data_IF_010252882892
#
_entry.id   IF_010252882892
#
_cell.length_a   1.000
_cell.length_b   1.000
_cell.length_c   1.000
_cell.angle_alpha   90.00
_cell.angle_beta   90.00
_cell.angle_gamma   90.00
#
_symmetry.space_group_name_H-M   'P 1'
#
loop_
_entity.id
_entity.type
_entity.pdbx_description
1 polymer ?
#
# COMPACT_ATOMS: atom_id res chain seq x y z
N UNK A 1 34.02 34.46 -2.15
CA UNK A 1 33.72 34.16 -0.88
C UNK A 1 32.25 34.04 -1.00
N UNK A 2 31.56 32.97 -0.84
CA UNK A 2 30.00 32.70 -0.73
C UNK A 2 30.11 31.21 -0.17
N UNK A 3 30.58 30.81 0.99
CA UNK A 3 30.21 29.52 1.56
C UNK A 3 28.37 29.40 1.12
N UNK A 4 28.05 28.26 1.16
CA UNK A 4 26.57 28.22 1.22
C UNK A 4 26.34 27.94 3.16
N UNK A 5 25.73 29.17 3.38
CA UNK A 5 25.27 29.46 4.59
C UNK A 5 24.48 28.42 5.31
N UNK A 6 24.93 28.00 6.45
CA UNK A 6 23.54 26.83 7.12
C UNK A 6 22.49 26.78 7.24
N UNK A 7 21.92 27.61 6.49
CA UNK A 7 20.02 27.59 6.02
C UNK A 7 19.78 26.66 4.58
N UNK A 8 20.96 25.97 4.19
CA UNK A 8 20.62 25.04 3.18
C UNK A 8 20.63 23.69 3.33
N UNK A 9 20.45 23.81 4.85
CA UNK A 9 20.62 22.36 5.77
C UNK A 9 19.16 22.24 5.97
N UNK A 10 18.57 23.05 6.10
CA UNK A 10 16.94 22.68 6.05
C UNK A 10 15.83 22.37 5.13
N UNK A 11 16.34 20.88 4.15
CA UNK A 11 15.56 20.48 4.02
C UNK A 11 14.63 19.92 5.13
N UNK A 12 13.36 20.75 5.21
CA UNK A 12 12.43 20.12 6.13
C UNK A 12 12.69 18.78 6.37
N UNK A 13 12.70 18.22 7.35
CA UNK A 13 12.01 16.33 7.53
C UNK A 13 10.53 17.22 7.32
N UNK A 14 10.08 16.79 6.47
CA UNK A 14 9.19 16.85 5.78
C UNK A 14 7.92 16.22 6.30
N UNK A 15 7.06 16.79 6.98
CA UNK A 15 5.90 15.97 7.78
C UNK A 15 5.48 14.89 6.59
N UNK A 16 5.36 13.57 6.71
CA UNK A 16 5.10 12.89 5.50
C UNK A 16 3.68 12.47 6.33
N UNK A 17 3.09 13.53 5.97
CA UNK A 17 1.41 13.41 6.61
C UNK A 17 0.52 12.47 5.73
N UNK A 18 1.53 12.54 3.84
CA UNK A 18 0.72 11.92 3.06
C UNK A 18 2.04 10.79 2.85
N UNK A 19 1.56 9.76 2.35
CA UNK A 19 2.11 8.69 2.17
C UNK A 19 1.49 7.82 0.62
N UNK A 20 2.37 7.88 -0.53
CA UNK A 20 1.92 6.83 -1.71
C UNK A 20 2.74 5.67 -1.87
N UNK A 21 2.28 4.70 -1.87
CA UNK A 21 3.03 3.35 -2.21
C UNK A 21 2.07 2.77 -3.83
N UNK A 22 2.96 2.53 -4.82
CA UNK A 22 2.35 2.39 -6.00
C UNK A 22 3.28 1.11 -6.59
N UNK A 23 2.06 -0.04 -6.54
CA UNK A 23 2.45 -1.70 -6.77
C UNK A 23 1.69 -2.29 -8.50
N UNK A 24 2.96 -2.13 -8.86
CA UNK A 24 1.91 -2.43 -10.29
C UNK A 24 1.87 -4.00 -10.28
N UNK A 25 0.99 -4.56 -9.62
CA UNK A 25 0.44 -5.60 -9.56
C UNK A 25 -0.91 -5.62 -9.07
N UNK A 26 -2.10 -6.21 -9.26
CA UNK A 26 -3.38 -6.54 -8.68
C UNK A 26 -3.24 -7.68 -7.48
N UNK A 27 -4.38 -7.85 -6.76
CA UNK A 27 -4.37 -8.55 -5.70
C UNK A 27 -4.16 -9.92 -6.85
N UNK A 28 -3.36 -11.01 -5.94
CA UNK A 28 -3.44 -12.37 -6.43
C UNK A 28 -4.98 -13.05 -6.87
N UNK A 29 -5.64 -13.56 -7.39
CA UNK A 29 -6.79 -14.37 -7.31
C UNK A 29 -6.62 -15.34 -6.41
N UNK A 30 -5.68 -16.15 -6.18
CA UNK A 30 -5.19 -16.95 -4.78
C UNK A 30 -5.16 -16.33 -3.76
N UNK A 31 -5.17 -14.86 -3.06
CA UNK A 31 -5.77 -14.48 -2.45
C UNK A 31 -6.76 -14.28 -1.90
N UNK A 32 -7.64 -14.39 -3.11
CA UNK A 32 -8.94 -13.93 -2.48
C UNK A 32 -9.63 -15.04 -1.66
N UNK A 33 -10.62 -14.63 -0.48
CA UNK A 33 -11.36 -15.60 0.07
C UNK A 33 -11.80 -17.10 -0.43
N UNK A 34 -12.77 -16.96 -1.41
CA UNK A 34 -13.42 -17.58 -2.40
C UNK A 34 -12.29 -18.58 -3.25
N UNK A 35 -10.85 -18.34 -3.00
CA UNK A 35 -10.12 -19.44 -4.00
C UNK A 35 -10.37 -21.02 -3.10
N UNK A 36 -10.66 -21.45 -4.40
CA UNK A 36 -11.20 -23.18 -3.79
C UNK A 36 -9.44 -23.96 -3.98
N UNK A 37 -8.06 -23.03 -4.89
CA UNK A 37 -7.27 -24.16 -5.16
C UNK A 37 -6.63 -24.49 -4.18
N UNK A 38 -4.78 -25.74 -4.00
CA UNK A 38 -4.54 -25.65 -3.38
C UNK A 38 -3.79 -24.53 -2.36
N UNK A 39 -3.74 -24.84 -0.63
CA UNK A 39 -3.43 -23.85 0.21
C UNK A 39 -1.63 -23.29 -0.27
N UNK A 40 -0.93 -24.75 -0.96
CA UNK A 40 0.53 -23.80 -1.01
C UNK A 40 0.51 -22.59 -2.20
N UNK A 41 -0.77 -22.82 -3.14
CA UNK A 41 -0.37 -21.55 -3.88
C UNK A 41 -1.41 -20.25 -3.55
N UNK A 42 -1.70 -20.36 -2.56
CA UNK A 42 -2.47 -19.33 -1.72
C UNK A 42 -1.45 -18.84 -1.27
N UNK A 43 -0.60 -19.19 -0.27
CA UNK A 43 1.08 -19.04 0.22
C UNK A 43 1.78 -18.55 -0.27
N UNK A 44 2.01 -18.99 -1.78
CA UNK A 44 3.25 -18.81 -2.39
C UNK A 44 2.64 -16.88 -3.13
N UNK A 45 1.26 -16.93 -3.53
CA UNK A 45 1.04 -15.80 -4.47
C UNK A 45 0.80 -14.89 -2.92
N UNK A 46 0.03 -14.94 -1.80
CA UNK A 46 0.40 -14.33 -0.89
C UNK A 46 1.72 -13.64 -0.12
N UNK A 47 2.80 -14.70 0.03
CA UNK A 47 4.42 -14.21 -0.37
C UNK A 47 4.75 -13.01 -0.91
N UNK A 48 4.95 -13.54 -2.52
CA UNK A 48 4.93 -12.88 -3.63
C UNK A 48 4.40 -11.39 -3.81
N UNK A 49 3.05 -11.59 -3.47
CA UNK A 49 2.64 -9.81 -3.17
C UNK A 49 2.79 -8.91 -1.99
N UNK A 50 3.36 -9.81 -0.83
CA UNK A 50 3.97 -9.26 0.45
C UNK A 50 4.79 -8.42 0.46
N UNK A 51 6.00 -9.81 -0.42
CA UNK A 51 7.32 -8.69 -1.06
C UNK A 51 7.62 -7.63 -1.82
N UNK A 52 6.48 -7.79 -2.84
CA UNK A 52 6.75 -6.64 -4.00
C UNK A 52 6.01 -5.45 -3.56
N UNK A 53 4.45 -5.48 -2.50
CA UNK A 53 4.26 -4.19 -1.57
C UNK A 53 5.22 -4.04 -0.44
N UNK A 54 6.13 -4.77 0.39
CA UNK A 54 7.08 -4.37 1.04
C UNK A 54 8.26 -3.48 0.12
N UNK A 55 8.78 -3.74 -1.01
CA UNK A 55 9.82 -3.48 -1.56
C UNK A 55 9.36 -1.94 -2.05
N UNK A 56 8.26 -1.99 -2.39
CA UNK A 56 7.77 -0.87 -3.19
C UNK A 56 7.15 0.44 -1.95
N UNK A 57 6.72 0.06 -1.10
CA UNK A 57 6.60 0.83 -0.03
C UNK A 57 8.34 1.41 1.10
N UNK A 58 8.80 0.77 0.63
CA UNK A 58 10.84 0.95 1.39
C UNK A 58 10.88 2.17 0.30
N UNK A 59 10.86 1.90 -1.58
CA UNK A 59 11.43 2.58 -2.00
C UNK A 59 10.58 4.37 -1.70
N UNK A 60 9.24 3.78 -1.60
CA UNK A 60 8.41 5.26 -1.60
C UNK A 60 9.14 6.16 -0.28
N UNK A 61 8.92 5.42 0.89
CA UNK A 61 9.38 5.91 2.17
C UNK A 61 10.88 6.54 1.74
N UNK A 62 11.42 5.95 0.22
CA UNK A 62 13.03 6.23 0.65
C UNK A 62 13.54 5.63 1.69
N UNK A 63 13.56 4.54 1.86
CA UNK A 63 13.97 3.93 3.21
C UNK A 63 13.74 4.61 4.55
N UNK A 64 12.96 5.73 4.49
CA UNK A 64 12.88 6.39 5.63
C UNK A 64 11.87 5.70 7.45
N UNK A 65 11.04 4.64 6.94
CA UNK A 65 10.22 3.93 7.55
C UNK A 65 9.44 5.04 8.70
N UNK A 66 8.70 5.75 7.67
CA UNK A 66 7.70 6.45 8.87
C UNK A 66 7.20 6.19 10.29
N UNK A 67 6.20 5.13 10.06
CA UNK A 67 6.17 3.76 11.26
C UNK A 67 5.11 5.12 12.29
N UNK A 68 4.17 5.03 10.97
CA UNK A 68 2.99 6.07 11.78
C UNK A 68 2.31 5.59 12.77
N UNK A 69 1.57 5.90 14.13
CA UNK A 69 1.22 5.47 14.66
C UNK A 69 -0.63 5.11 14.46
N UNK A 70 -1.33 6.14 14.04
CA UNK A 70 -2.51 6.27 13.16
C UNK A 70 -2.77 6.41 11.85
N UNK A 71 -2.85 5.79 10.98
CA UNK A 71 -3.20 5.70 9.46
C UNK A 71 -4.67 6.00 8.92
N UNK A 72 -5.16 6.47 7.64
CA UNK A 72 -6.14 5.91 7.25
C UNK A 72 -5.62 5.91 5.90
N UNK A 73 -6.23 4.90 5.02
CA UNK A 73 -6.00 3.91 4.13
C UNK A 73 -7.12 4.10 3.12
N UNK A 74 -6.34 4.75 1.78
CA UNK A 74 -7.23 5.05 0.80
C UNK A 74 -6.90 3.97 -0.30
N UNK A 75 -7.31 3.33 -1.00
CA UNK A 75 -7.40 1.88 -2.02
C UNK A 75 -7.63 2.38 -3.17
N UNK A 76 -6.69 2.64 -4.26
CA UNK A 76 -7.42 2.72 -5.83
C UNK A 76 -6.58 1.62 -6.26
N UNK A 77 -7.02 0.72 -7.46
CA UNK A 77 -7.36 -0.38 -7.79
C UNK A 77 -7.15 -0.13 -9.38
N UNK A 78 -6.15 0.02 -10.44
CA UNK A 78 -6.19 0.44 -11.18
C UNK A 78 -6.03 -0.62 -12.43
N UNK A 79 -7.30 -0.97 -13.10
CA UNK A 79 -7.37 -2.09 -14.05
C UNK A 79 -8.01 -2.70 -15.42
N UNK A 80 -7.60 -3.12 -16.07
CA UNK A 80 -7.74 -3.36 -17.45
C UNK A 80 -9.61 -3.39 -17.99
N UNK A 81 -10.54 -3.96 -17.23
CA UNK A 81 -11.56 -4.32 -17.34
C UNK A 81 -12.70 -4.04 -15.90
N UNK A 82 -13.77 -3.74 -16.26
CA UNK A 82 -14.47 -3.89 -15.40
C UNK A 82 -14.66 -5.50 -14.18
N UNK A 83 -14.63 -6.59 -15.09
CA UNK A 83 -14.32 -7.81 -14.67
C UNK A 83 -13.32 -7.57 -13.54
N UNK A 84 -12.57 -7.14 -13.29
CA UNK A 84 -11.58 -7.35 -11.78
C UNK A 84 -12.03 -6.55 -10.73
N UNK A 85 -13.29 -6.11 -10.68
CA UNK A 85 -14.28 -5.52 -9.43
C UNK A 85 -14.96 -6.69 -8.93
N UNK A 86 -14.24 -6.44 -7.88
CA UNK A 86 -14.97 -7.75 -7.04
C UNK A 86 -15.58 -7.46 -5.72
N UNK A 87 -16.69 -8.22 -5.19
CA UNK A 87 -17.30 -7.63 -3.77
C UNK A 87 -16.02 -6.85 -2.73
N UNK A 88 -15.89 -5.42 -2.34
CA UNK A 88 -15.51 -4.62 -1.37
C UNK A 88 -15.10 -5.90 -0.40
N UNK A 89 -15.73 -6.52 0.78
CA UNK A 89 -14.81 -7.73 1.29
C UNK A 89 -13.91 -8.58 0.80
N UNK A 90 -13.96 -8.89 -0.27
CA UNK A 90 -13.05 -10.16 -1.13
C UNK A 90 -11.88 -9.50 -1.42
N UNK A 91 -12.07 -7.88 -1.62
CA UNK A 91 -10.96 -7.03 -1.90
C UNK A 91 -9.83 -6.64 -1.22
N UNK A 92 -10.85 -6.59 -0.20
CA UNK A 92 -9.93 -5.67 1.29
C UNK A 92 -9.24 -7.38 1.92
N UNK A 93 -9.68 -8.26 1.79
CA UNK A 93 -8.83 -9.69 2.49
C UNK A 93 -7.85 -10.02 1.09
N UNK A 94 -8.59 -9.81 -0.13
CA UNK A 94 -7.41 -10.35 -1.18
C UNK A 94 -6.02 -9.33 -1.06
N UNK A 95 -5.98 -7.94 -0.25
CA UNK A 95 -5.24 -6.94 -0.15
C UNK A 95 -4.64 -6.71 1.08
N UNK A 96 -4.96 -7.95 2.51
CA UNK A 96 -4.07 -7.97 3.14
C UNK A 96 -2.65 -8.34 3.28
N UNK A 97 -2.13 -9.15 2.28
CA UNK A 97 -1.04 -9.44 2.31
C UNK A 97 -0.37 -8.02 1.88
N UNK A 98 -0.65 -6.96 1.13
CA UNK A 98 0.32 -5.67 0.73
C UNK A 98 0.37 -4.68 2.04
N UNK A 99 -0.86 -4.95 2.75
CA UNK A 99 -0.69 -4.15 3.74
C UNK A 99 -0.08 -4.11 4.68
N UNK A 100 0.31 -5.77 5.15
CA UNK A 100 1.05 -6.75 5.86
C UNK A 100 2.55 -6.21 5.28
N UNK A 101 2.83 -5.99 3.94
CA UNK A 101 4.06 -5.88 3.49
C UNK A 101 4.57 -3.93 3.38
N UNK A 102 3.41 -3.31 3.84
CA UNK A 102 3.28 -2.26 4.19
C UNK A 102 4.14 -1.52 5.30
N UNK A 103 3.56 -2.66 6.42
CA UNK A 103 3.94 -2.41 7.77
C UNK A 103 5.06 -3.58 8.03
N UNK A 104 5.60 -4.47 7.11
CA UNK A 104 6.92 -4.97 7.24
C UNK A 104 8.22 -3.65 6.47
N UNK A 105 7.86 -2.67 6.05
CA UNK A 105 8.69 -1.77 5.18
C UNK A 105 8.48 -0.77 5.98
N UNK A 106 7.67 -0.73 7.65
CA UNK A 106 7.42 0.13 8.44
C UNK A 106 6.91 1.88 7.68
N UNK A 107 6.25 1.60 7.00
CA UNK A 107 5.04 3.06 6.85
C UNK A 107 3.92 3.05 8.05
N UNK A 108 3.60 1.93 8.81
CA UNK A 108 2.71 2.51 9.53
C UNK A 108 3.06 0.71 10.43
N UNK A 109 2.66 1.56 11.81
CA UNK A 109 3.42 0.30 12.75
C UNK A 109 2.66 -0.97 12.71
N UNK A 110 1.36 -1.05 12.66
CA UNK A 110 0.66 -2.52 12.64
C UNK A 110 -0.36 -1.98 11.79
N UNK A 111 -1.26 -2.88 11.09
CA UNK A 111 -2.24 -2.98 10.55
C UNK A 111 -3.44 -3.40 11.12
N UNK A 112 -3.43 -3.38 12.53
CA UNK A 112 -5.32 -2.98 13.55
C UNK A 112 -5.61 -1.71 13.32
N UNK A 113 -7.06 -1.99 13.48
CA UNK A 113 -7.84 -0.83 13.98
C UNK A 113 -7.60 -0.08 14.77
N UNK A 114 -6.72 -0.50 15.68
CA UNK A 114 -5.91 1.16 16.48
C UNK A 114 -5.24 1.92 15.13
N UNK A 115 -4.34 1.54 14.91
CA UNK A 115 -3.41 1.93 13.82
C UNK A 115 -4.02 2.24 12.16
N UNK A 116 -4.56 1.55 11.54
CA UNK A 116 -5.37 2.13 10.17
C UNK A 116 -6.26 1.75 10.40
N UNK A 117 -7.22 2.34 9.71
CA UNK A 117 -8.33 2.60 9.33
C UNK A 117 -8.57 3.03 7.52
N UNK A 118 -9.44 2.12 7.25
CA UNK A 118 -9.97 1.85 5.93
C UNK A 118 -10.88 2.74 5.37
N UNK A 119 -10.62 4.07 4.53
CA UNK A 119 -11.24 4.65 3.97
C UNK A 119 -12.16 4.01 3.26
N UNK A 120 -13.49 3.72 3.23
CA UNK A 120 -14.70 3.04 2.01
C UNK A 120 -15.13 3.98 0.89
N UNK A 121 -15.75 4.12 -0.09
CA UNK A 121 -15.31 2.48 -0.98
C UNK A 121 -13.85 2.37 -1.24
N UNK A 122 -13.44 1.32 -1.57
CA UNK A 122 -12.46 0.90 -2.45
C UNK A 122 -12.60 1.32 -3.84
N UNK A 123 -11.90 2.74 -4.16
CA UNK A 123 -11.72 2.98 -6.11
C UNK A 123 -11.16 2.32 -6.97
N UNK A 124 -11.76 2.21 -7.81
CA UNK A 124 -11.71 1.30 -8.95
C UNK A 124 -11.72 2.38 -10.18
N UNK A 125 -10.31 2.43 -10.78
CA UNK A 125 -9.75 3.08 -12.26
C UNK A 125 -9.83 1.99 -13.05
N UNK A 126 -10.58 2.33 -14.94
CA UNK A 126 -10.25 1.63 -15.98
C UNK A 126 -9.38 2.25 -16.55
N UNK A 127 -8.19 1.54 -16.91
CA UNK A 127 -7.02 2.40 -17.60
C UNK A 127 -5.98 1.24 -18.42
N UNK A 128 -5.90 0.99 -19.13
CA UNK A 128 -5.46 -0.54 -19.95
C UNK A 128 -3.76 0.09 -20.15
N UNK A 129 -3.11 1.46 -20.12
CA UNK A 129 -1.35 1.61 -20.36
C UNK A 129 -1.49 1.55 -18.73
N UNK A 130 -2.18 1.65 -17.45
CA UNK A 130 -1.40 1.88 -16.04
C UNK A 130 -1.09 0.54 -15.16
N UNK A 131 -2.75 -0.57 -16.06
CA UNK A 131 -2.64 -1.40 -15.36
C UNK A 131 -2.04 -2.42 -15.68
N UNK A 132 -1.43 -3.49 -14.77
CA UNK A 132 -2.36 -3.52 -13.55
C UNK A 132 -1.55 -2.72 -12.62
N UNK A 133 -2.47 -2.34 -11.51
CA UNK A 133 -1.83 -1.19 -10.41
C UNK A 133 -2.85 -1.14 -9.06
N UNK A 134 -2.22 -1.27 -8.42
CA UNK A 134 -2.09 -0.76 -6.63
C UNK A 134 -1.97 0.10 -6.31
N UNK A 135 -3.14 0.85 -5.76
CA UNK A 135 -2.63 2.28 -5.38
C UNK A 135 -2.86 2.58 -3.85
N UNK A 136 -2.00 2.84 -2.58
CA UNK A 136 -2.39 2.51 -1.25
C UNK A 136 -1.74 4.08 -1.08
N UNK A 137 -2.48 4.73 -0.26
CA UNK A 137 -2.37 6.47 0.19
C UNK A 137 -2.55 6.10 1.50
N UNK A 138 -1.48 6.62 2.12
CA UNK A 138 -1.55 6.43 3.75
C UNK A 138 -1.57 7.81 4.19
N UNK A 139 -2.76 8.52 4.92
CA UNK A 139 -2.95 9.86 5.62
C UNK A 139 -2.65 9.46 7.23
N UNK A 140 -1.51 10.29 7.30
CA UNK A 140 -1.18 10.23 8.92
C UNK A 140 -2.33 10.93 9.75
N UNK A 141 -3.01 10.19 10.85
CA UNK A 141 -3.81 10.83 11.85
C UNK A 141 -3.32 11.58 13.05
N UNK A 142 -2.29 12.57 12.84
CA UNK A 142 -2.12 13.15 13.73
C UNK A 142 -3.14 13.57 15.54
N UNK A 143 -2.81 12.89 15.99
CA UNK A 143 -4.24 13.03 17.18
C UNK A 143 -3.58 14.39 17.67
#
# INVERSE_FOLDING_TARGET
MTVPTQADLLVKESDFQEMIVKIPMLPPRECSPNFRGHWTKRARAARDFRSEAMLYAFYASNSARPGYEKAELSITLVVRDSRYYRDPDNMIASLKPAIDGCVDAGIIKDDSDKHLLYKMPILYEIDKERAPLTILEFEELSE
#
